data_IF_252767307743
#
_entry.id   IF_252767307743
#
_cell.length_a   1.000
_cell.length_b   1.000
_cell.length_c   1.000
_cell.angle_alpha   90.00
_cell.angle_beta   90.00
_cell.angle_gamma   90.00
#
_symmetry.space_group_name_H-M   'P 1'
#
loop_
_entity.id
_entity.type
_entity.pdbx_description
1 polymer ?
#
# COMPACT_ATOMS: atom_id res chain seq x y z
N UNK A 1 -43.75 -51.58 -39.46
CA UNK A 1 -42.86 -51.97 -38.66
C UNK A 1 -41.32 -51.36 -38.68
N UNK A 2 -40.43 -50.90 -38.26
CA UNK A 2 -38.75 -50.44 -38.25
C UNK A 2 -39.19 -48.89 -39.10
N UNK A 3 -38.37 -48.02 -38.34
CA UNK A 3 -37.89 -46.92 -38.57
C UNK A 3 -38.21 -45.64 -37.74
N UNK A 4 -38.38 -45.77 -36.37
CA UNK A 4 -38.56 -44.79 -35.51
C UNK A 4 -37.52 -44.53 -34.06
N UNK A 5 -36.72 -45.37 -33.86
CA UNK A 5 -35.98 -45.85 -32.46
C UNK A 5 -34.29 -45.80 -32.64
N UNK A 6 -33.74 -45.01 -33.50
CA UNK A 6 -32.42 -44.95 -33.70
C UNK A 6 -32.08 -43.12 -33.88
N UNK A 7 -32.61 -42.25 -33.70
CA UNK A 7 -32.42 -41.04 -33.14
C UNK A 7 -32.18 -40.14 -32.33
N UNK A 8 -32.37 -41.36 -31.23
CA UNK A 8 -32.15 -40.53 -29.90
C UNK A 8 -30.60 -40.48 -29.10
N UNK A 9 -29.85 -41.48 -29.84
CA UNK A 9 -28.61 -41.52 -29.36
C UNK A 9 -27.58 -40.61 -30.25
N UNK A 10 -27.42 -40.13 -31.16
CA UNK A 10 -26.50 -39.01 -31.51
C UNK A 10 -26.53 -37.58 -30.78
N UNK A 11 -27.65 -37.47 -29.99
CA UNK A 11 -28.03 -36.10 -29.61
C UNK A 11 -27.56 -35.49 -28.14
N UNK A 12 -27.19 -37.08 -27.65
CA UNK A 12 -26.74 -36.83 -26.31
C UNK A 12 -25.35 -36.52 -25.68
N UNK A 13 -24.50 -36.29 -26.85
CA UNK A 13 -22.96 -35.69 -26.81
C UNK A 13 -22.87 -34.28 -26.54
N UNK A 14 -23.98 -34.26 -27.85
CA UNK A 14 -24.13 -32.41 -28.33
C UNK A 14 -24.83 -31.83 -27.42
N UNK A 15 -25.64 -32.16 -26.94
CA UNK A 15 -26.25 -31.12 -24.98
C UNK A 15 -25.21 -31.23 -23.79
N UNK A 16 -24.08 -31.83 -23.77
CA UNK A 16 -23.10 -31.97 -22.78
C UNK A 16 -22.38 -31.01 -23.42
N UNK A 17 -22.03 -30.89 -24.75
CA UNK A 17 -21.00 -29.83 -24.98
C UNK A 17 -21.38 -28.58 -24.98
N UNK A 18 -22.65 -28.28 -25.36
CA UNK A 18 -23.63 -27.06 -25.06
C UNK A 18 -23.48 -26.64 -23.77
N UNK A 19 -23.61 -27.50 -22.62
CA UNK A 19 -23.65 -27.09 -21.03
C UNK A 19 -21.88 -26.50 -20.44
N UNK A 20 -21.36 -27.62 -21.33
CA UNK A 20 -20.19 -26.80 -20.76
C UNK A 20 -19.55 -25.24 -21.57
N UNK A 21 -20.07 -25.10 -22.61
CA UNK A 21 -19.89 -23.83 -23.18
C UNK A 21 -20.59 -22.89 -22.16
N UNK A 22 -21.62 -22.98 -22.08
CA UNK A 22 -22.19 -22.03 -21.07
C UNK A 22 -22.03 -22.00 -19.66
N UNK A 23 -21.02 -23.00 -19.20
CA UNK A 23 -20.51 -22.69 -18.05
C UNK A 23 -19.71 -21.88 -17.74
N UNK A 24 -18.70 -21.28 -18.98
CA UNK A 24 -17.56 -20.08 -19.13
C UNK A 24 -18.40 -18.62 -19.34
N UNK A 25 -19.33 -18.15 -18.28
CA UNK A 25 -19.14 -17.15 -18.30
C UNK A 25 -17.88 -16.27 -18.75
N UNK A 26 -17.26 -15.71 -19.60
CA UNK A 26 -15.84 -14.79 -19.26
C UNK A 26 -16.13 -14.35 -17.64
N UNK A 27 -15.16 -14.15 -16.99
CA UNK A 27 -14.99 -13.10 -16.39
C UNK A 27 -14.84 -11.93 -16.66
N UNK A 28 -16.37 -11.27 -16.64
CA UNK A 28 -16.24 -9.35 -17.23
C UNK A 28 -14.46 -9.38 -16.41
N UNK A 29 -13.67 -8.83 -16.60
CA UNK A 29 -12.74 -8.56 -16.56
C UNK A 29 -12.68 -7.30 -16.26
N UNK A 30 -13.63 -6.79 -15.08
CA UNK A 30 -14.19 -5.23 -15.24
C UNK A 30 -12.86 -4.01 -15.41
N UNK A 31 -13.09 -3.83 -16.76
CA UNK A 31 -11.87 -2.96 -17.19
C UNK A 31 -11.55 -1.72 -16.39
N UNK A 32 -10.36 -2.29 -15.59
CA UNK A 32 -10.02 -0.56 -15.21
C UNK A 32 -9.34 0.58 -15.71
N UNK A 33 -10.11 1.12 -14.88
CA UNK A 33 -10.31 2.70 -15.80
C UNK A 33 -9.14 3.87 -14.82
N UNK A 34 -9.26 4.93 -15.42
CA UNK A 34 -8.64 5.85 -14.74
C UNK A 34 -9.28 6.44 -13.16
N UNK A 35 -10.97 6.50 -13.72
CA UNK A 35 -11.54 7.39 -13.11
C UNK A 35 -11.97 6.32 -12.11
N UNK A 36 -11.95 5.11 -12.04
CA UNK A 36 -11.89 3.81 -10.73
C UNK A 36 -11.03 3.77 -9.76
N UNK A 37 -11.59 4.18 -8.71
CA UNK A 37 -11.20 4.29 -7.43
C UNK A 37 -11.04 2.64 -6.94
N UNK A 38 -11.37 1.95 -7.56
CA UNK A 38 -11.30 0.22 -7.08
C UNK A 38 -10.07 -0.53 -7.71
N UNK A 39 -9.29 -0.20 -8.78
CA UNK A 39 -8.08 -0.19 -9.12
C UNK A 39 -6.93 0.74 -9.79
N UNK A 40 -5.75 0.33 -10.34
CA UNK A 40 -5.26 1.21 -10.92
C UNK A 40 -4.28 0.28 -12.07
N UNK A 41 -4.54 1.03 -13.03
CA UNK A 41 -3.65 0.27 -14.62
C UNK A 41 -2.87 1.39 -14.44
N UNK A 42 -1.62 0.66 -14.09
CA UNK A 42 -0.27 1.02 -13.73
C UNK A 42 0.50 1.45 -14.98
N UNK A 43 0.70 2.50 -15.32
CA UNK A 43 1.97 2.68 -16.55
C UNK A 43 3.11 3.10 -15.66
N UNK A 44 3.40 2.76 -14.19
CA UNK A 44 4.21 2.05 -13.66
C UNK A 44 3.89 1.70 -12.33
N UNK A 45 4.95 0.91 -11.40
CA UNK A 45 4.69 -0.16 -10.69
C UNK A 45 6.21 -0.64 -9.81
N UNK A 46 5.84 -0.03 -8.53
CA UNK A 46 7.12 -0.62 -8.00
C UNK A 46 6.96 -1.62 -6.35
N UNK A 47 8.29 -2.48 -5.82
CA UNK A 47 7.84 -2.99 -4.96
C UNK A 47 9.18 -2.83 -3.98
N UNK A 48 8.84 -2.87 -2.78
CA UNK A 48 9.97 -2.43 -1.76
C UNK A 48 9.81 -3.93 -0.73
N UNK A 49 10.72 -4.31 -0.53
CA UNK A 49 10.42 -5.54 0.54
C UNK A 49 11.08 -5.09 1.68
N UNK A 50 10.68 -5.53 2.57
CA UNK A 50 10.84 -5.06 4.02
C UNK A 50 10.59 -5.99 5.21
N UNK A 51 11.06 -5.78 6.27
CA UNK A 51 10.52 -6.49 7.73
C UNK A 51 9.81 -5.92 8.82
N UNK A 52 9.05 -6.67 9.17
CA UNK A 52 7.85 -5.97 10.79
C UNK A 52 7.73 -6.66 11.66
N UNK A 53 8.68 -7.37 12.21
CA UNK A 53 8.98 -7.85 13.33
C UNK A 53 8.15 -7.44 14.61
N UNK A 54 7.42 -7.85 15.31
CA UNK A 54 7.77 -9.16 15.63
C UNK A 54 6.58 -10.01 14.46
N UNK A 55 5.30 -9.14 14.31
CA UNK A 55 4.25 -9.58 13.99
C UNK A 55 4.37 -10.67 12.65
N UNK A 56 4.86 -10.06 11.67
CA UNK A 56 5.17 -10.71 10.57
C UNK A 56 6.99 -11.73 10.72
N UNK A 57 6.66 -12.91 10.56
CA UNK A 57 8.00 -13.96 10.12
C UNK A 57 8.93 -13.57 8.87
N UNK A 58 8.01 -13.40 7.95
CA UNK A 58 8.51 -12.78 6.92
C UNK A 58 8.67 -11.65 6.48
N UNK A 59 9.69 -11.46 5.80
CA UNK A 59 9.37 -10.00 4.42
C UNK A 59 8.23 -9.60 4.10
N UNK A 60 7.29 -8.97 3.95
CA UNK A 60 6.62 -8.40 3.21
C UNK A 60 6.87 -7.14 2.41
N UNK A 61 6.18 -6.99 1.43
CA UNK A 61 5.88 -6.06 0.10
C UNK A 61 5.54 -5.07 0.28
N UNK A 62 6.05 -3.47 0.23
CA UNK A 62 5.27 -2.55 0.12
C UNK A 62 5.22 -2.15 -1.60
N UNK A 63 3.95 -2.06 -2.46
CA UNK A 63 4.12 -1.65 -3.79
C UNK A 63 3.32 -0.43 -3.98
N UNK A 64 3.83 0.05 -4.48
CA UNK A 64 3.37 1.83 -5.21
C UNK A 64 3.17 1.55 -6.64
N UNK A 65 1.45 2.00 -7.07
CA UNK A 65 1.76 2.43 -8.51
C UNK A 65 1.04 3.73 -8.82
N UNK A 66 1.07 3.86 -10.15
CA UNK A 66 0.70 5.47 -10.73
C UNK A 66 -0.05 5.15 -12.01
N UNK A 67 -1.47 5.77 -12.25
CA UNK A 67 -1.96 5.53 -13.77
C UNK A 67 -1.68 7.13 -13.92
N UNK A 68 -1.96 7.98 -15.31
CA UNK A 68 -1.81 9.15 -15.75
C UNK A 68 -2.98 9.23 -16.47
N UNK A 69 -3.11 10.47 -16.44
CA UNK A 69 -4.30 11.15 -17.57
C UNK A 69 -3.89 12.69 -18.04
N UNK A 70 -3.51 12.66 -19.28
CA UNK A 70 -3.00 13.72 -19.57
C UNK A 70 -3.79 15.03 -19.70
N UNK A 71 -5.34 14.24 -19.29
CA UNK A 71 -6.39 15.83 -19.33
C UNK A 71 -7.49 15.30 -18.23
N UNK A 72 -7.12 15.65 -16.64
CA UNK A 72 -7.70 15.51 -15.60
C UNK A 72 -8.78 16.44 -15.53
N UNK A 73 -9.23 16.46 -14.62
CA UNK A 73 -10.78 17.40 -14.42
C UNK A 73 -10.12 18.83 -14.45
N UNK A 74 -10.78 19.39 -15.05
CA UNK A 74 -10.23 20.73 -15.65
C UNK A 74 -8.84 20.65 -16.95
N UNK A 75 -8.82 20.21 -17.79
CA UNK A 75 -7.94 19.93 -18.40
C UNK A 75 -6.43 19.86 -18.01
N UNK A 76 -5.89 20.19 -16.65
CA UNK A 76 -4.90 19.75 -16.17
C UNK A 76 -4.37 18.54 -16.00
N UNK A 77 -3.11 18.05 -16.33
CA UNK A 77 -2.59 16.92 -15.78
C UNK A 77 -3.20 16.09 -14.36
N UNK A 78 -3.61 15.18 -14.55
CA UNK A 78 -3.34 14.47 -13.07
C UNK A 78 -3.03 12.48 -13.30
N UNK A 79 -2.95 12.42 -12.28
CA UNK A 79 -2.15 10.86 -11.56
C UNK A 79 -3.11 10.75 -10.37
N UNK A 80 -3.51 9.10 -11.03
CA UNK A 80 -3.88 7.97 -10.41
C UNK A 80 -3.12 7.47 -9.55
N UNK A 81 -2.76 7.45 -8.11
CA UNK A 81 -1.94 6.52 -7.13
C UNK A 81 -2.71 5.70 -6.54
N UNK A 82 -2.04 4.75 -6.27
CA UNK A 82 -2.42 3.25 -5.41
C UNK A 82 -1.25 2.88 -4.78
N UNK A 83 -1.77 2.18 -3.46
CA UNK A 83 -0.57 1.17 -2.65
C UNK A 83 -1.36 0.12 -2.33
N UNK A 84 -0.54 -1.17 -1.64
CA UNK A 84 -0.93 -2.09 -0.84
C UNK A 84 0.21 -2.99 -0.23
N UNK A 85 -0.25 -3.56 0.63
CA UNK A 85 0.58 -4.75 1.01
C UNK A 85 0.38 -5.94 0.26
N UNK A 86 1.44 -6.73 0.17
CA UNK A 86 1.49 -8.11 -0.28
C UNK A 86 2.48 -8.98 0.86
N UNK A 87 1.89 -9.97 1.45
CA UNK A 87 2.41 -10.84 2.25
C UNK A 87 1.81 -12.53 1.79
N UNK A 88 2.70 -13.70 1.94
CA UNK A 88 2.27 -15.00 2.11
C UNK A 88 1.79 -15.24 3.54
N UNK A 89 1.49 -13.90 4.61
CA UNK A 89 0.24 -14.65 5.62
C UNK A 89 0.60 -15.40 7.23
N UNK A 90 2.25 -15.06 6.61
CA UNK A 90 2.59 -16.05 8.15
C UNK A 90 3.32 -14.87 9.31
N UNK A 91 2.24 -14.65 10.22
CA UNK A 91 1.99 -14.36 10.91
C UNK A 91 2.21 -14.87 12.72
N UNK A 92 3.38 -14.07 13.27
CA UNK A 92 3.45 -14.59 15.05
C UNK A 92 2.74 -14.44 15.76
N UNK A 93 1.49 -15.47 15.95
CA UNK A 93 0.58 -14.81 16.91
C UNK A 93 1.50 -15.05 18.54
N UNK A 94 2.61 -16.12 18.55
CA UNK A 94 2.85 -15.67 20.03
C UNK A 94 3.71 -14.57 20.50
N UNK A 95 3.56 -13.69 19.68
CA UNK A 95 4.03 -12.15 20.37
C UNK A 95 2.76 -11.04 20.46
N UNK A 96 1.74 -11.83 20.29
CA UNK A 96 0.49 -10.85 20.57
C UNK A 96 0.28 -10.88 22.35
N UNK A 97 0.87 -9.79 23.26
CA UNK A 97 0.66 -9.69 24.69
C UNK A 97 0.06 -8.81 25.30
N UNK A 98 -0.72 -7.63 24.19
CA UNK A 98 -1.76 -7.14 24.14
C UNK A 98 -2.65 -6.66 22.92
N UNK A 99 -3.50 -5.92 23.02
CA UNK A 99 -4.68 -5.10 21.51
C UNK A 99 -3.45 -4.58 21.40
N UNK A 100 -3.27 -4.46 19.88
CA UNK A 100 -2.47 -3.73 19.00
C UNK A 100 -3.15 -3.40 17.57
N UNK A 101 -2.93 -2.22 16.53
CA UNK A 101 -3.20 -1.61 15.55
C UNK A 101 -2.21 -1.62 15.11
N UNK A 102 -1.83 -2.13 13.36
CA UNK A 102 -1.01 -1.22 12.97
C UNK A 102 -1.68 -0.69 11.26
N UNK A 103 -1.27 0.22 11.29
CA UNK A 103 -1.53 1.19 10.24
C UNK A 103 -0.18 1.89 9.50
N UNK A 104 -0.74 1.74 8.13
CA UNK A 104 0.10 2.56 6.90
C UNK A 104 -0.79 3.62 6.69
N UNK A 105 0.34 4.87 6.55
CA UNK A 105 0.00 6.15 5.98
C UNK A 105 0.93 6.35 4.82
N UNK A 106 0.44 6.53 3.48
CA UNK A 106 1.19 6.76 2.15
C UNK A 106 1.41 8.53 1.81
N UNK A 107 2.48 8.57 1.61
CA UNK A 107 3.23 10.13 0.91
C UNK A 107 3.80 10.19 -0.54
N UNK A 108 3.41 10.95 -1.02
CA UNK A 108 3.73 10.68 -2.93
C UNK A 108 3.61 12.71 -3.23
N UNK A 109 5.14 12.75 -3.12
CA UNK A 109 5.07 14.22 -3.95
C UNK A 109 5.87 14.93 -3.24
N UNK A 110 6.40 16.04 -3.50
CA UNK A 110 7.74 17.21 -3.03
C UNK A 110 8.91 16.29 -2.59
N UNK A 111 9.28 15.27 -3.36
CA UNK A 111 10.12 14.32 -2.76
C UNK A 111 10.67 13.75 -3.70
N UNK A 112 12.39 14.00 -4.23
CA UNK A 112 13.10 13.27 -5.02
C UNK A 112 13.76 12.29 -4.39
N UNK A 113 14.83 11.43 -5.30
CA UNK A 113 15.59 10.60 -4.84
C UNK A 113 15.61 9.30 -5.38
N UNK A 114 16.63 8.62 -4.93
CA UNK A 114 16.89 7.66 -5.42
C UNK A 114 17.25 6.77 -4.12
N UNK A 115 15.49 5.94 -3.66
CA UNK A 115 15.56 4.74 -2.81
C UNK A 115 16.91 3.28 -2.85
N UNK A 116 17.48 3.73 -1.14
CA UNK A 116 18.38 2.87 -0.58
C UNK A 116 18.91 3.08 0.62
N UNK A 117 19.41 2.14 1.16
CA UNK A 117 20.24 2.18 2.32
C UNK A 117 19.50 1.29 3.27
N UNK A 118 19.76 1.41 4.99
CA UNK A 118 19.50 0.55 6.03
C UNK A 118 17.94 0.78 5.65
N UNK A 119 17.43 1.70 6.17
CA UNK A 119 15.92 1.93 6.55
C UNK A 119 14.86 1.73 5.13
N UNK A 120 14.98 0.55 4.93
CA UNK A 120 13.66 0.48 3.50
C UNK A 120 13.60 1.28 2.86
N UNK A 121 15.53 1.44 2.24
CA UNK A 121 15.28 2.99 0.61
C UNK A 121 15.23 4.06 1.09
N UNK A 122 14.49 4.65 2.33
CA UNK A 122 14.61 5.73 2.72
C UNK A 122 16.15 6.74 3.17
N UNK A 123 17.04 6.40 3.28
CA UNK A 123 18.34 6.89 3.39
C UNK A 123 19.05 7.30 2.51
N UNK A 124 18.68 6.95 1.16
CA UNK A 124 19.39 7.74 -0.28
C UNK A 124 18.38 8.85 -0.68
N UNK A 125 17.08 8.86 0.34
CA UNK A 125 16.09 9.94 -0.18
C UNK A 125 16.07 11.20 0.67
N UNK A 126 16.95 10.98 2.18
CA UNK A 126 17.39 12.61 3.18
C UNK A 126 18.48 11.79 3.80
N UNK A 127 18.96 10.79 3.91
CA UNK A 127 20.15 10.65 4.80
C UNK A 127 19.63 9.71 5.88
N UNK A 128 20.53 9.03 6.41
CA UNK A 128 20.07 7.83 8.12
C UNK A 128 19.85 8.50 8.79
N UNK A 129 20.60 10.18 9.14
CA UNK A 129 19.91 10.18 10.40
C UNK A 129 18.73 11.24 10.41
N UNK A 130 18.11 11.40 8.85
CA UNK A 130 16.64 12.06 8.95
C UNK A 130 15.65 11.16 9.03
N UNK A 131 16.17 9.95 8.42
CA UNK A 131 15.21 7.96 8.62
C UNK A 131 15.00 8.19 9.85
N UNK A 132 15.96 8.04 11.12
CA UNK A 132 16.07 7.75 12.31
C UNK A 132 14.90 8.78 12.62
N UNK A 133 15.40 10.25 12.85
CA UNK A 133 14.34 11.39 13.39
C UNK A 133 13.23 11.20 12.99
N UNK A 134 13.06 11.00 11.65
CA UNK A 134 11.37 10.44 11.62
C UNK A 134 10.67 9.72 12.77
N UNK A 135 11.43 8.43 12.46
CA UNK A 135 10.82 7.15 13.01
C UNK A 135 10.76 7.43 14.79
N UNK A 136 12.04 8.39 15.31
CA UNK A 136 11.68 8.76 16.69
C UNK A 136 10.78 9.56 17.09
N UNK A 137 10.51 11.16 15.91
CA UNK A 137 9.40 11.78 15.68
C UNK A 137 8.01 10.97 15.90
N UNK A 138 7.69 10.36 15.21
CA UNK A 138 6.63 9.29 14.61
C UNK A 138 5.67 8.87 16.07
N UNK A 139 7.52 8.24 16.78
CA UNK A 139 6.93 7.12 18.13
C UNK A 139 6.66 8.30 19.19
N UNK A 140 7.53 9.35 19.28
CA UNK A 140 6.89 10.29 20.27
C UNK A 140 6.09 10.95 20.02
N UNK A 141 5.70 11.26 18.69
CA UNK A 141 4.23 12.04 19.09
C UNK A 141 2.89 11.08 18.81
N UNK A 142 3.10 9.85 18.13
CA UNK A 142 2.38 8.69 18.67
C UNK A 142 1.84 8.55 20.28
N UNK A 143 3.50 8.59 21.00
CA UNK A 143 2.96 7.88 22.22
C UNK A 143 2.39 9.10 23.14
N UNK A 144 2.66 10.62 23.06
CA UNK A 144 2.12 11.71 23.05
C UNK A 144 0.62 11.40 23.17
N UNK A 145 0.20 11.43 22.01
CA UNK A 145 -1.03 11.00 21.67
C UNK A 145 -2.22 9.79 22.64
N UNK A 146 -1.25 8.63 22.49
CA UNK A 146 -1.61 7.18 23.12
C UNK A 146 -1.88 7.76 24.93
N UNK A 147 -0.74 8.20 25.71
CA UNK A 147 -0.96 8.89 26.65
C UNK A 147 -1.76 9.98 27.00
N UNK A 148 -2.24 10.84 26.02
CA UNK A 148 -3.07 11.88 26.27
C UNK A 148 -4.73 11.57 26.44
N UNK A 149 -4.98 10.54 26.18
CA UNK A 149 -6.41 10.23 26.41
C UNK A 149 -7.37 9.47 25.36
N UNK A 150 -8.34 9.88 24.35
CA UNK A 150 -8.99 9.20 23.73
C UNK A 150 -7.97 9.65 22.70
N UNK A 151 -7.87 8.52 21.87
CA UNK A 151 -7.63 8.25 20.23
C UNK A 151 -8.53 7.29 19.59
N UNK A 152 -8.25 7.14 18.27
CA UNK A 152 -8.56 5.57 17.01
C UNK A 152 -7.57 5.95 16.02
N UNK A 153 -7.35 4.98 16.32
CA UNK A 153 -6.07 4.66 14.99
C UNK A 153 -4.82 5.69 15.07
N UNK A 154 -4.09 5.80 15.89
CA UNK A 154 -3.14 6.79 16.50
C UNK A 154 -2.31 7.68 14.88
N UNK A 155 -1.77 6.40 14.61
CA UNK A 155 -1.08 7.13 13.22
C UNK A 155 -2.14 8.03 12.47
N UNK A 156 -3.21 8.06 11.55
CA UNK A 156 -4.13 8.49 11.10
C UNK A 156 -4.70 9.86 12.06
N UNK A 157 -4.59 9.56 12.86
CA UNK A 157 -4.99 11.37 13.63
C UNK A 157 -3.69 12.42 14.00
N UNK A 158 -2.86 11.34 13.85
CA UNK A 158 -1.18 12.25 13.84
C UNK A 158 -0.73 12.97 12.32
N UNK A 159 -1.23 12.03 11.14
CA UNK A 159 -1.03 12.56 9.54
C UNK A 159 -1.98 13.50 9.67
N UNK A 160 -2.93 13.33 9.98
CA UNK A 160 -3.70 14.54 9.72
C UNK A 160 -3.74 15.50 10.68
N UNK A 161 -3.06 15.39 11.82
CA UNK A 161 -2.71 16.92 12.08
C UNK A 161 -1.49 16.79 11.70
N UNK A 162 -0.55 16.88 11.47
CA UNK A 162 0.71 17.26 10.58
C UNK A 162 0.62 17.56 9.28
N UNK A 163 -0.25 17.25 8.74
CA UNK A 163 -0.90 17.34 7.44
C UNK A 163 -1.49 19.02 7.60
N UNK A 164 -2.27 18.99 8.92
CA UNK A 164 -2.97 20.37 9.06
C UNK A 164 -1.86 21.62 9.60
N UNK A 165 -1.26 21.27 10.46
CA UNK A 165 -0.06 22.02 11.24
C UNK A 165 1.53 21.27 10.58
N UNK A 166 2.39 22.08 9.62
CA UNK A 166 3.57 20.28 9.49
C UNK A 166 4.54 21.23 10.12
N UNK A 167 4.77 19.97 11.16
CA UNK A 167 5.86 20.47 11.83
C UNK A 167 7.33 19.94 11.52
N UNK A 168 8.00 20.91 11.81
CA UNK A 168 9.73 20.63 11.43
C UNK A 168 10.06 19.68 12.11
N UNK A 169 10.97 19.11 11.19
CA UNK A 169 12.29 17.67 11.80
C UNK A 169 13.08 17.51 11.59
N UNK A 170 13.76 17.98 12.44
CA UNK A 170 15.64 17.89 12.70
C UNK A 170 16.19 16.96 11.74
N UNK A 171 17.46 17.96 10.99
CA UNK A 171 18.03 16.96 10.05
C UNK A 171 17.56 16.58 8.68
N UNK A 172 15.79 17.14 8.34
CA UNK A 172 15.32 16.37 7.61
C UNK A 172 14.66 17.50 6.54
N UNK A 173 14.86 17.61 4.76
CA UNK A 173 14.65 18.49 4.61
C UNK A 173 13.02 18.82 4.69
N UNK A 174 12.45 19.91 4.83
CA UNK A 174 11.37 20.71 4.71
C UNK A 174 10.77 20.64 3.03
N UNK A 175 9.27 20.52 2.91
CA UNK A 175 8.55 20.12 3.54
C UNK A 175 7.54 18.64 3.09
N UNK A 176 7.70 17.81 4.46
CA UNK A 176 7.60 16.00 4.22
C UNK A 176 6.08 16.17 4.28
N UNK A 177 5.21 16.82 4.78
CA UNK A 177 4.18 17.09 4.85
C UNK A 177 2.94 17.61 3.64
N UNK A 178 3.82 18.76 3.23
CA UNK A 178 3.62 19.10 2.44
C UNK A 178 3.18 18.28 0.78
N UNK A 179 2.18 17.73 1.18
CA UNK A 179 1.46 17.39 -0.48
C UNK A 179 0.01 17.29 -0.26
N UNK A 180 -0.60 16.80 -1.24
CA UNK A 180 -2.23 16.88 -1.05
C UNK A 180 -2.95 15.62 -0.72
N UNK A 181 -2.77 14.66 -0.39
CA UNK A 181 -3.14 13.98 0.65
C UNK A 181 -2.07 12.80 0.74
N UNK A 182 -2.40 12.45 2.27
CA UNK A 182 -1.99 11.37 3.19
C UNK A 182 -2.60 10.51 3.61
N UNK A 183 -3.04 9.38 2.50
CA UNK A 183 -4.45 8.31 2.76
C UNK A 183 -3.59 6.92 3.98
N UNK A 184 -4.36 6.99 5.12
CA UNK A 184 -3.78 5.88 6.01
C UNK A 184 -4.90 4.91 6.39
N UNK A 185 -4.76 3.61 6.18
CA UNK A 185 -5.20 2.40 6.59
C UNK A 185 -4.99 1.80 7.52
N UNK A 186 -5.55 0.95 8.12
CA UNK A 186 -5.36 -0.27 9.20
C UNK A 186 -4.98 -1.27 8.53
N UNK A 187 -4.20 -2.31 8.79
CA UNK A 187 -3.75 -3.37 8.40
C UNK A 187 -3.59 -4.88 9.08
N UNK A 188 -3.36 -4.28 10.13
CA UNK A 188 -3.57 -5.45 11.04
C UNK A 188 -4.35 -4.91 12.63
N UNK A 189 -4.89 -6.18 12.79
CA UNK A 189 -5.47 -5.87 14.37
C UNK A 189 -4.99 -7.32 14.89
N UNK A 190 -4.61 -6.74 15.92
CA UNK A 190 -4.17 -7.99 17.13
C UNK A 190 -5.32 -7.99 18.34
N UNK A 191 -5.41 -9.15 19.20
CA UNK A 191 -6.21 -9.57 19.96
C UNK A 191 -5.72 -10.54 20.97
N UNK A 192 -5.15 -9.60 22.10
CA UNK A 192 -4.69 -10.79 23.35
C UNK A 192 -5.63 -11.91 23.93
N UNK A 193 -6.53 -11.46 24.15
CA UNK A 193 -7.97 -12.29 24.58
C UNK A 193 -7.73 -13.77 23.59
N UNK A 194 -7.68 -13.94 22.16
CA UNK A 194 -8.08 -14.48 21.52
C UNK A 194 -6.48 -15.26 20.97
N UNK A 195 -5.66 -14.77 20.73
CA UNK A 195 -4.22 -14.49 20.76
C UNK A 195 -4.25 -14.63 19.35
N UNK A 196 -4.96 -13.57 18.73
CA UNK A 196 -4.99 -13.32 16.43
C UNK A 196 -4.70 -12.36 16.40
N UNK A 197 -4.15 -12.24 15.13
CA UNK A 197 -3.98 -11.08 14.72
C UNK A 197 -4.67 -11.42 13.13
N UNK A 198 -5.93 -10.31 13.03
CA UNK A 198 -6.27 -10.22 11.96
C UNK A 198 -5.87 -9.08 10.98
N UNK A 199 -5.30 -9.83 9.97
CA UNK A 199 -4.43 -9.20 8.77
C UNK A 199 -5.16 -8.84 7.87
N UNK A 200 -5.35 -7.48 6.83
CA UNK A 200 -6.32 -7.30 5.69
C UNK A 200 -5.75 -8.17 4.68
N UNK A 201 -6.69 -8.38 3.88
CA UNK A 201 -6.23 -9.12 2.65
C UNK A 201 -4.99 -8.52 1.87
N UNK A 202 -3.95 -9.02 1.42
CA UNK A 202 -3.45 -8.70 0.48
C UNK A 202 -4.15 -7.86 -1.03
N UNK A 203 -3.50 -6.94 -0.78
CA UNK A 203 -3.83 -6.24 -2.20
C UNK A 203 -2.97 -6.55 -3.90
N UNK A 204 -3.65 -6.20 -4.73
CA UNK A 204 -2.92 -5.98 -6.37
C UNK A 204 -2.76 -4.60 -6.83
N UNK A 205 -2.67 -4.63 -8.13
CA UNK A 205 -3.39 -3.00 -8.67
C UNK A 205 -4.96 -3.21 -9.13
N UNK A 206 -5.49 -4.18 -9.33
CA UNK A 206 -6.87 -4.66 -9.63
C UNK A 206 -7.88 -4.41 -8.22
N UNK A 207 -6.94 -4.62 -7.24
CA UNK A 207 -7.70 -4.31 -5.70
C UNK A 207 -6.71 -3.64 -4.77
N UNK A 208 -5.84 -2.48 -4.89
CA UNK A 208 -4.85 -1.86 -3.98
C UNK A 208 -6.24 -1.50 -3.08
N UNK A 209 -5.15 -1.09 -1.76
CA UNK A 209 -5.92 -0.77 -0.08
C UNK A 209 -6.35 0.65 -0.04
N UNK A 210 -5.94 1.54 -1.13
CA UNK A 210 -6.47 2.96 -1.64
C UNK A 210 -5.73 3.31 -3.05
N UNK A 211 -6.56 4.35 -3.30
CA UNK A 211 -6.16 4.48 -4.51
C UNK A 211 -6.63 6.36 -4.36
N UNK A 212 -6.36 7.41 -4.69
CA UNK A 212 -6.43 8.70 -4.75
C UNK A 212 -5.67 9.48 -6.24
N UNK A 213 -6.21 10.47 -5.74
CA UNK A 213 -5.89 11.60 -7.44
C UNK A 213 -4.70 12.82 -7.08
N UNK A 214 -3.70 12.67 -7.82
CA UNK A 214 -3.11 14.16 -7.57
C UNK A 214 -2.87 14.64 -8.02
N UNK A 215 -3.50 16.19 -8.43
CA UNK A 215 -3.88 17.14 -9.28
C UNK A 215 -2.92 17.90 -10.22
N UNK A 216 -2.39 18.20 -11.04
CA UNK A 216 -1.53 18.95 -11.73
C UNK A 216 -0.18 18.23 -11.67
N UNK A 217 0.27 16.97 -12.15
CA UNK A 217 1.47 16.64 -12.25
C UNK A 217 1.22 15.26 -13.70
N UNK A 218 2.31 15.85 -13.83
CA UNK A 218 2.49 14.50 -15.30
C UNK A 218 2.99 13.42 -15.25
N UNK A 219 3.25 11.98 -15.90
CA UNK A 219 3.63 11.03 -15.69
C UNK A 219 4.79 11.39 -15.34
N UNK A 220 5.60 12.09 -15.90
CA UNK A 220 7.30 11.84 -15.99
C UNK A 220 7.26 12.92 -14.58
N UNK A 221 7.16 13.71 -14.24
CA UNK A 221 7.48 14.42 -12.64
C UNK A 221 6.99 13.89 -11.59
N UNK A 222 5.80 12.33 -11.62
CA UNK A 222 4.85 11.75 -10.95
C UNK A 222 6.46 10.70 -11.17
N UNK A 223 7.31 10.31 -11.85
CA UNK A 223 8.06 9.44 -11.68
C UNK A 223 9.47 9.70 -11.23
N UNK A 224 9.65 11.11 -11.09
CA UNK A 224 10.43 11.29 -10.05
C UNK A 224 10.36 11.59 -8.69
N UNK A 225 9.09 11.18 -8.45
CA UNK A 225 8.49 11.46 -6.95
C UNK A 225 8.53 9.88 -6.19
N UNK A 226 9.50 10.25 -4.76
CA UNK A 226 9.45 8.77 -3.90
C UNK A 226 8.04 8.62 -3.54
N UNK A 227 7.47 7.18 -3.25
CA UNK A 227 6.18 7.77 -2.31
C UNK A 227 7.10 6.78 -0.89
N UNK A 228 6.46 7.21 0.22
CA UNK A 228 7.02 6.84 1.48
C UNK A 228 6.07 6.60 2.13
N UNK A 229 5.92 4.59 2.05
CA UNK A 229 5.24 4.87 3.53
C UNK A 229 5.62 4.34 5.22
N UNK A 230 4.71 5.06 5.74
CA UNK A 230 4.54 5.45 7.07
C UNK A 230 4.28 4.02 8.00
N UNK A 231 4.62 3.01 8.93
CA UNK A 231 3.53 2.10 9.30
C UNK A 231 3.75 2.29 10.68
N UNK A 232 3.01 2.05 11.26
CA UNK A 232 2.91 2.22 12.86
C UNK A 232 2.10 0.88 13.72
N UNK A 233 2.79 0.23 14.41
CA UNK A 233 2.32 -0.96 15.49
C UNK A 233 2.32 -0.46 16.71
N UNK A 234 0.89 -0.20 17.16
CA UNK A 234 0.78 0.74 18.18
C UNK A 234 -0.52 0.03 19.13
N UNK A 235 -0.64 0.36 20.42
CA UNK A 235 -1.66 -0.15 21.81
C UNK A 235 -2.88 0.35 21.48
N UNK A 236 -3.79 -0.86 21.02
CA UNK A 236 -4.86 -0.64 20.28
C UNK A 236 -5.97 0.83 21.73
N UNK A 237 -7.07 1.26 21.40
CA UNK A 237 -7.35 1.99 22.13
C UNK A 237 -7.88 1.14 23.51
N UNK A 238 -8.15 1.39 24.56
CA UNK A 238 -8.75 0.40 26.22
C UNK A 238 -7.00 -0.80 26.30
N UNK A 239 -6.11 -0.74 25.56
CA UNK A 239 -5.02 -1.16 26.11
C UNK A 239 -4.52 -0.54 26.96
N UNK A 240 -3.49 -1.52 27.52
CA UNK A 240 -2.41 -0.78 29.00
C UNK A 240 -1.26 0.42 27.87
N UNK A 241 -1.04 0.92 28.94
CA UNK A 241 -0.18 2.12 28.35
C UNK A 241 1.08 1.90 27.87
N UNK A 242 1.37 2.30 26.87
CA UNK A 242 2.99 2.15 26.74
C UNK A 242 3.60 2.77 28.27
N UNK A 243 5.10 2.39 28.39
CA UNK A 243 5.85 3.26 29.74
C UNK A 243 6.65 4.22 29.11
N UNK A 244 7.10 4.19 27.68
CA UNK A 244 7.71 5.11 26.75
C UNK A 244 7.44 5.05 25.65
N UNK A 245 8.28 6.05 24.47
CA UNK A 245 7.88 5.47 22.98
C UNK A 245 8.66 4.66 22.11
N UNK A 246 9.48 3.94 22.72
CA UNK A 246 9.97 2.04 22.16
C UNK A 246 9.10 1.21 22.37
N UNK A 247 7.76 1.53 23.21
CA UNK A 247 6.53 0.48 23.40
C UNK A 247 5.51 1.05 21.76
N UNK A 248 5.96 1.93 20.73
CA UNK A 248 5.64 1.90 19.42
C UNK A 248 6.71 1.87 18.43
N UNK A 249 5.84 0.68 17.80
CA UNK A 249 7.13 0.73 16.77
C UNK A 249 6.68 1.32 15.05
N UNK A 250 7.62 1.90 14.72
CA UNK A 250 7.29 2.75 13.56
C UNK A 250 8.33 2.49 12.55
N UNK A 251 7.90 2.09 11.28
CA UNK A 251 8.70 1.76 10.12
C UNK A 251 8.80 2.61 8.91
N UNK A 252 9.94 3.16 8.52
CA UNK A 252 9.89 4.02 6.72
C UNK A 252 9.92 2.69 5.73
N UNK A 253 9.11 3.19 4.78
CA UNK A 253 9.61 2.28 3.46
C UNK A 253 9.50 3.45 2.09
N UNK A 254 10.71 3.34 1.18
CA UNK A 254 10.43 4.68 0.18
C UNK A 254 10.66 3.87 -0.83
N UNK A 255 9.51 4.07 -1.73
CA UNK A 255 10.00 3.85 -3.14
C UNK A 255 9.77 4.61 -3.78
N UNK A 256 10.51 3.91 -5.73
CA UNK A 256 10.47 5.06 -6.94
C UNK A 256 10.04 4.32 -7.54
N UNK A 257 8.45 4.54 -8.23
CA UNK A 257 7.97 3.68 -9.16
C UNK A 257 9.39 4.49 -10.57
N UNK A 258 9.45 3.47 -11.84
CA UNK A 258 10.26 3.67 -12.33
C UNK A 258 9.82 4.64 -13.62
N UNK A 259 10.82 5.35 -14.24
CA UNK A 259 9.90 6.34 -15.13
C UNK A 259 10.33 5.73 -16.58
N UNK A 260 9.01 5.14 -17.31
CA UNK A 260 9.40 4.12 -18.33
C UNK A 260 9.79 5.60 -19.41
N UNK A 261 11.33 4.42 -19.46
CA UNK A 261 11.74 4.69 -20.29
C UNK A 261 13.35 3.83 -20.96
N UNK A 262 12.84 2.71 -21.91
CA UNK A 262 13.99 2.38 -22.66
C UNK A 262 13.90 1.10 -22.37
N UNK A 263 13.14 0.28 -22.67
CA UNK A 263 13.84 -1.76 -22.56
C UNK A 263 14.41 -1.61 -23.79
N UNK A 264 15.54 -1.32 -23.34
CA UNK A 264 16.83 -2.08 -24.04
C UNK A 264 17.08 -3.10 -24.72
N UNK A 265 15.89 -3.68 -25.35
CA UNK A 265 16.15 -4.98 -26.04
C UNK A 265 17.41 -4.90 -26.74
N UNK A 266 18.88 -5.72 -25.64
CA UNK A 266 19.96 -6.01 -25.93
C UNK A 266 20.01 -6.67 -27.34
N UNK A 267 19.95 -6.50 -28.66
CA UNK A 267 20.30 -6.78 -30.22
C UNK A 267 21.98 -7.45 -29.86
N UNK A 268 22.12 -8.60 -29.55
CA UNK A 268 23.14 -9.71 -29.79
C UNK A 268 23.51 -9.73 -31.40
N UNK A 269 24.64 -8.46 -31.74
CA UNK A 269 25.04 -9.10 -32.56
C UNK A 269 26.48 -9.95 -32.39
N UNK A 270 26.53 -11.01 -32.95
CA UNK A 270 27.26 -11.70 -33.76
C UNK A 270 28.33 -11.19 -34.32
#
# INVERSE_FOLDING_TARGET
>A
MASILSLRSLMRPYLFLLMIITSFSPASADMCTFWDSGCVDPLAQTAISFKFPPLFLETINFYYAFDADGRGKGQAPMIKAGYWIGYEAYVNNSVIDMNRTSEIAVRVGNLTGTPSGGNNGCDGVWGPECSKNMQDFFKEHIFRLITGGEYDNPLSMLVESFHAHPPEIKNCPPPFFDVQKLPTDQFAFESEDEQVAVIKKTGSADSPWMTWFIDNMTAGDQAEQVAVGIMSRTPAYGSPLPQNPDGIQVELVCARAPSSGTSVSSVSND
#
